data_IF_095565510322
#
_entry.id   IF_095565510322
#
_cell.length_a   1.000
_cell.length_b   1.000
_cell.length_c   1.000
_cell.angle_alpha   90.00
_cell.angle_beta   90.00
_cell.angle_gamma   90.00
#
_symmetry.space_group_name_H-M   'P 1'
#
loop_
_entity.id
_entity.type
_entity.pdbx_description
1 polymer ?
#
# COMPACT_ATOMS: atom_id res chain seq x y z
N UNK A 1 5.25 11.48 -14.23
CA UNK A 1 5.03 11.14 -13.50
C UNK A 1 4.55 10.89 -12.12
N UNK A 2 5.64 11.28 -11.44
CA UNK A 2 5.27 10.78 -9.92
C UNK A 2 4.45 12.08 -9.30
N UNK A 3 4.63 13.24 -9.72
CA UNK A 3 4.11 14.22 -9.01
C UNK A 3 2.65 14.32 -9.68
N UNK A 4 2.29 13.96 -10.79
CA UNK A 4 0.74 13.96 -11.45
C UNK A 4 -0.10 12.59 -10.85
N UNK A 5 0.88 11.60 -10.15
CA UNK A 5 0.33 10.32 -9.96
C UNK A 5 -0.58 10.57 -8.25
N UNK A 6 0.25 11.48 -7.43
CA UNK A 6 0.48 12.03 -6.11
C UNK A 6 -0.91 13.39 -6.39
N UNK A 7 -0.52 13.92 -7.12
CA UNK A 7 -1.80 15.66 -7.02
C UNK A 7 -3.23 14.34 -7.09
N UNK A 8 -3.15 13.29 -8.29
CA UNK A 8 -4.35 12.47 -8.95
C UNK A 8 -5.11 11.70 -7.32
N UNK A 9 -3.79 11.26 -6.63
CA UNK A 9 -4.25 10.76 -5.59
C UNK A 9 -5.00 11.25 -4.51
N UNK A 10 -3.89 12.32 -4.04
CA UNK A 10 -4.62 13.61 -2.85
C UNK A 10 -5.65 14.29 -3.78
N UNK A 11 -5.95 13.72 -4.71
CA UNK A 11 -7.32 14.77 -4.98
C UNK A 11 -8.54 14.07 -4.25
N UNK A 12 -8.75 13.10 -4.08
CA UNK A 12 -9.59 11.83 -3.33
C UNK A 12 -9.42 12.73 -1.41
N UNK A 13 -11.01 12.49 -1.04
CA UNK A 13 -10.53 12.93 0.29
C UNK A 13 -10.11 11.73 1.27
N UNK A 14 -10.45 9.97 0.74
CA UNK A 14 -9.95 9.35 1.70
C UNK A 14 -9.19 8.53 0.43
N UNK A 15 -8.22 8.72 0.19
CA UNK A 15 -7.02 7.62 -1.06
C UNK A 15 -7.20 6.34 -0.50
N UNK A 16 -7.70 5.60 -1.19
CA UNK A 16 -7.45 4.18 -1.32
C UNK A 16 -6.52 3.60 -2.63
N UNK A 17 -5.47 3.02 -2.80
CA UNK A 17 -4.83 3.02 -3.81
C UNK A 17 -3.25 1.61 -3.42
N UNK A 18 -4.05 0.70 -5.06
CA UNK A 18 -2.27 0.12 -5.33
C UNK A 18 -1.53 0.82 -5.84
N UNK A 19 -0.52 1.10 -5.49
CA UNK A 19 0.76 1.46 -6.20
C UNK A 19 1.67 0.28 -6.95
N UNK A 20 1.35 -0.08 -7.92
CA UNK A 20 1.84 -1.37 -8.59
C UNK A 20 2.53 -0.99 -10.04
N UNK A 21 3.79 -0.88 -9.59
CA UNK A 21 4.82 -0.41 -10.67
C UNK A 21 5.78 -0.88 -11.20
N UNK A 22 7.23 -1.42 -11.36
CA UNK A 22 8.12 -2.23 -11.76
C UNK A 22 8.93 -1.98 -10.72
N UNK A 23 9.92 -2.72 -10.52
CA UNK A 23 10.89 -2.25 -9.45
C UNK A 23 12.25 -1.20 -9.99
N UNK A 24 12.46 -0.38 -8.63
CA UNK A 24 13.48 0.86 -9.14
C UNK A 24 12.22 1.89 -9.66
N UNK A 25 11.18 2.17 -9.98
CA UNK A 25 10.55 2.97 -10.66
C UNK A 25 9.87 4.59 -9.44
N UNK A 26 10.19 4.07 -8.41
CA UNK A 26 10.12 5.37 -7.69
C UNK A 26 8.81 5.57 -6.38
N UNK A 27 8.38 3.84 -6.38
CA UNK A 27 6.90 3.70 -5.58
C UNK A 27 6.82 4.19 -4.33
N UNK A 28 8.28 3.97 -3.64
CA UNK A 28 8.63 4.75 -2.14
C UNK A 28 8.42 5.90 -2.69
N UNK A 29 9.25 7.11 -3.32
CA UNK A 29 9.04 8.44 -3.82
C UNK A 29 7.85 8.91 -3.56
N UNK A 30 7.05 8.15 -4.84
CA UNK A 30 5.68 8.76 -5.04
C UNK A 30 4.73 8.07 -3.54
N UNK A 31 4.85 7.26 -2.38
CA UNK A 31 4.17 7.03 -1.15
C UNK A 31 4.49 7.81 -0.33
N UNK A 32 5.95 8.51 -0.43
CA UNK A 32 6.50 9.69 0.35
C UNK A 32 6.24 10.92 -0.22
N UNK A 33 5.48 11.07 -1.82
CA UNK A 33 4.85 12.47 -1.79
C UNK A 33 3.20 12.10 -1.77
N UNK A 34 2.74 11.41 -1.40
CA UNK A 34 1.42 11.51 -1.20
C UNK A 34 1.27 11.49 0.39
N UNK A 35 2.32 11.18 0.70
CA UNK A 35 2.32 11.16 2.94
C UNK A 35 2.52 12.86 2.71
N UNK A 36 3.04 13.46 2.26
CA UNK A 36 3.87 14.72 2.67
C UNK A 36 2.96 15.39 2.16
N UNK A 37 2.31 15.69 1.10
CA UNK A 37 1.02 16.31 0.34
C UNK A 37 -0.14 16.52 1.30
N UNK A 38 -0.50 15.29 2.23
CA UNK A 38 -1.62 15.00 3.18
C UNK A 38 -1.22 15.22 4.52
N UNK A 39 0.42 15.03 4.60
CA UNK A 39 0.82 15.96 6.21
C UNK A 39 0.59 17.55 5.87
N UNK A 40 1.09 17.81 4.88
CA UNK A 40 1.16 19.59 4.77
C UNK A 40 -0.51 20.05 4.85
N UNK A 41 -1.56 19.55 4.29
CA UNK A 41 -2.44 19.50 4.01
C UNK A 41 -3.47 19.40 5.30
N UNK A 42 -2.63 18.76 6.43
CA UNK A 42 -3.83 18.40 7.73
C UNK A 42 -4.48 17.66 7.07
N UNK A 43 -4.75 16.33 6.38
CA UNK A 43 -5.11 15.21 5.70
C UNK A 43 -4.69 14.11 6.61
N UNK A 44 -3.99 13.93 7.07
CA UNK A 44 -2.63 13.05 7.32
C UNK A 44 -1.83 13.03 8.60
N UNK A 45 -2.23 13.54 9.62
CA UNK A 45 -1.41 14.10 10.92
C UNK A 45 -0.61 13.19 11.08
N UNK A 46 -1.41 12.21 11.51
CA UNK A 46 -0.88 10.12 11.81
C UNK A 46 -0.65 9.41 10.96
N UNK A 47 0.77 8.80 10.52
CA UNK A 47 0.75 8.10 9.49
C UNK A 47 1.31 6.88 10.23
N UNK A 48 0.84 5.37 9.58
CA UNK A 48 1.38 4.20 9.77
C UNK A 48 2.03 3.72 8.94
N UNK A 49 3.58 3.54 8.97
CA UNK A 49 4.11 2.61 7.57
C UNK A 49 4.15 1.35 8.05
N UNK A 50 3.89 -0.10 7.38
CA UNK A 50 4.49 -1.24 7.67
C UNK A 50 5.11 -1.38 6.29
N UNK A 51 6.49 -1.65 6.52
CA UNK A 51 7.50 -2.59 5.57
C UNK A 51 8.13 -3.72 6.38
N UNK A 52 9.08 -4.19 5.08
CA UNK A 52 9.97 -5.48 5.46
C UNK A 52 11.09 -5.05 6.37
N UNK A 53 11.32 -5.37 7.36
CA UNK A 53 12.76 -4.76 8.41
C UNK A 53 13.98 -3.93 7.84
N UNK A 54 14.09 -4.63 6.27
CA UNK A 54 15.32 -4.54 5.32
C UNK A 54 15.51 -3.49 5.07
N UNK A 55 13.98 -3.02 4.65
CA UNK A 55 13.67 -1.13 4.12
C UNK A 55 13.16 -0.21 5.10
N UNK A 56 13.25 -0.48 6.25
CA UNK A 56 12.83 0.54 7.65
C UNK A 56 14.12 1.76 7.42
N UNK A 57 15.50 1.05 7.49
CA UNK A 57 16.12 2.39 7.43
C UNK A 57 16.12 3.41 6.06
N UNK A 58 15.96 2.73 4.79
CA UNK A 58 15.94 3.19 3.98
C UNK A 58 14.39 4.21 3.66
N UNK A 59 13.39 3.60 4.14
CA UNK A 59 12.30 4.37 4.46
C UNK A 59 12.75 5.86 5.37
N UNK A 60 13.69 5.76 6.61
CA UNK A 60 13.53 6.79 7.12
C UNK A 60 14.38 7.49 6.70
N UNK A 61 15.63 7.40 5.21
CA UNK A 61 16.59 8.46 5.37
C UNK A 61 15.70 9.17 4.50
N UNK A 62 14.61 8.42 3.44
CA UNK A 62 14.21 9.22 2.06
C UNK A 62 12.98 10.19 2.74
N UNK A 63 12.53 9.55 3.59
CA UNK A 63 11.47 10.88 4.31
C UNK A 63 12.42 11.49 4.80
N UNK A 64 13.37 11.81 5.83
CA UNK A 64 14.19 12.72 6.18
C UNK A 64 14.94 13.38 4.99
N UNK A 65 15.60 12.95 3.79
CA UNK A 65 16.18 13.90 3.61
C UNK A 65 15.26 14.60 2.37
N UNK A 66 14.63 13.77 1.73
CA UNK A 66 13.73 14.11 0.85
C UNK A 66 12.53 15.06 1.13
N UNK A 67 11.71 14.63 1.99
CA UNK A 67 10.64 15.20 2.71
C UNK A 67 10.97 16.07 3.66
N UNK A 68 12.00 16.14 4.48
CA UNK A 68 12.23 16.79 5.64
C UNK A 68 10.67 16.58 6.86
N UNK A 69 10.12 15.23 6.40
CA UNK A 69 9.77 14.64 7.63
C UNK A 69 10.21 13.15 8.55
N UNK A 70 10.44 13.52 9.84
CA UNK A 70 10.83 13.09 10.56
C UNK A 70 10.31 11.52 10.82
N UNK A 71 9.62 10.13 10.30
CA UNK A 71 9.62 9.27 11.02
C UNK A 71 10.04 8.40 12.05
N UNK A 72 9.77 7.89 12.84
CA UNK A 72 10.37 7.16 14.22
C UNK A 72 10.38 5.35 13.67
N UNK A 73 10.79 4.74 13.81
CA UNK A 73 11.33 3.42 13.87
C UNK A 73 11.00 2.71 15.36
N UNK A 74 9.79 1.98 14.97
CA UNK A 74 9.77 1.16 15.94
C UNK A 74 9.84 -0.23 16.76
N UNK A 75 10.29 -0.44 17.42
CA UNK A 75 10.83 -2.11 17.84
C UNK A 75 10.37 -2.68 18.86
N UNK A 76 10.61 -3.43 19.88
CA UNK A 76 9.92 -3.83 21.08
C UNK A 76 11.25 -2.95 21.86
N UNK A 77 12.51 -2.47 22.10
CA UNK A 77 13.27 -1.86 22.67
C UNK A 77 12.40 -0.17 22.60
N UNK A 78 12.44 0.04 21.50
CA UNK A 78 11.32 1.48 22.12
C UNK A 78 10.47 1.18 22.42
N UNK A 79 9.55 0.91 22.34
CA UNK A 79 8.16 0.41 22.59
C UNK A 79 8.27 0.33 24.31
N UNK A 80 9.60 -0.55 24.93
CA UNK A 80 9.65 -0.78 26.10
C UNK A 80 10.55 0.73 26.71
N UNK A 81 11.00 1.35 26.24
CA UNK A 81 11.43 2.32 26.86
C UNK A 81 10.73 3.61 26.70
N UNK A 82 9.27 3.58 26.38
CA UNK A 82 8.25 4.93 26.61
C UNK A 82 7.64 4.32 27.63
N UNK A 83 7.18 2.88 27.62
CA UNK A 83 6.54 2.37 28.74
C UNK A 83 7.15 2.39 30.14
N UNK A 84 8.34 1.95 30.39
CA UNK A 84 9.67 2.93 31.60
C UNK A 84 8.96 4.05 31.79
N UNK A 85 9.26 5.12 30.63
CA UNK A 85 8.47 6.38 31.34
C UNK A 85 7.37 6.67 31.63
N UNK A 86 6.30 6.07 30.85
CA UNK A 86 5.08 5.97 31.48
C UNK A 86 4.00 4.86 30.73
N UNK A 87 3.64 4.08 32.06
CA UNK A 87 3.49 2.41 31.64
C UNK A 87 2.11 2.43 31.28
N UNK A 88 1.14 3.39 31.14
CA UNK A 88 -0.19 3.55 30.99
C UNK A 88 -0.38 4.13 29.34
N UNK A 89 0.75 4.69 29.17
CA UNK A 89 0.47 5.13 27.67
C UNK A 89 0.89 3.95 26.42
N UNK A 90 -0.23 4.07 25.46
CA UNK A 90 0.05 3.29 23.82
C UNK A 90 1.30 3.83 23.77
N UNK A 91 2.79 3.15 23.38
CA UNK A 91 3.75 3.74 22.58
C UNK A 91 3.48 4.09 21.23
N UNK A 92 2.80 3.76 20.69
CA UNK A 92 2.63 4.06 19.40
C UNK A 92 1.57 5.68 19.08
N UNK A 93 1.33 6.28 20.34
CA UNK A 93 0.82 7.60 20.24
C UNK A 93 1.97 8.47 20.51
N UNK A 94 3.17 8.25 20.61
CA UNK A 94 4.57 9.05 20.94
C UNK A 94 4.76 9.96 19.85
N UNK A 95 4.50 9.28 18.33
CA UNK A 95 5.22 10.16 17.03
C UNK A 95 3.87 10.11 16.10
N UNK A 96 4.13 10.92 15.59
CA UNK A 96 2.98 11.61 14.17
C UNK A 96 3.34 10.36 13.23
N UNK A 97 4.24 10.00 12.71
CA UNK A 97 4.94 9.51 11.66
C UNK A 97 5.56 7.93 12.00
N UNK A 98 4.98 7.08 11.91
CA UNK A 98 5.65 5.82 12.60
C UNK A 98 6.15 4.44 11.48
N UNK A 99 6.93 4.22 11.68
CA UNK A 99 7.71 3.28 10.57
C UNK A 99 8.31 1.72 11.29
N UNK A 100 6.89 0.67 10.88
CA UNK A 100 7.48 -0.63 12.02
C UNK A 100 6.86 -1.88 10.93
N UNK A 101 7.71 -2.87 11.91
CA UNK A 101 8.37 -4.24 10.84
C UNK A 101 6.88 -4.75 10.48
N UNK A 102 6.48 -5.84 9.50
CA UNK A 102 5.54 -6.25 9.09
C UNK A 102 5.68 -7.69 10.05
N UNK A 103 6.89 -7.90 10.20
CA UNK A 103 7.19 -9.37 11.34
C UNK A 103 7.16 -9.06 12.35
N UNK A 104 7.49 -8.15 13.01
CA UNK A 104 7.46 -7.13 14.45
C UNK A 104 5.85 -7.10 15.14
N UNK A 105 4.87 -7.27 14.30
CA UNK A 105 3.82 -6.67 14.43
C UNK A 105 2.70 -8.09 14.42
N UNK A 106 3.21 -9.06 13.36
CA UNK A 106 2.61 -10.47 13.37
C UNK A 106 3.30 -11.43 14.66
N UNK A 107 4.71 -10.44 14.89
CA UNK A 107 4.91 -11.60 16.41
C UNK A 107 4.46 -11.06 17.42
N UNK A 108 4.02 -10.36 17.45
CA UNK A 108 3.53 -9.52 18.79
C UNK A 108 1.94 -8.94 18.81
N UNK A 109 1.14 -9.45 19.00
CA UNK A 109 -0.15 -9.63 19.28
C UNK A 109 -0.80 -8.36 20.26
N UNK A 110 -0.25 -8.08 21.27
CA UNK A 110 -0.30 -6.80 22.05
C UNK A 110 0.12 -5.67 21.41
N UNK A 111 1.19 -5.62 20.71
CA UNK A 111 1.91 -4.16 20.13
C UNK A 111 0.55 -4.27 18.80
N UNK A 112 0.40 -5.26 18.15
CA UNK A 112 -0.83 -5.32 17.33
C UNK A 112 -1.83 -4.69 17.96
N UNK A 113 -2.60 -5.13 18.80
CA UNK A 113 -3.72 -4.08 19.70
C UNK A 113 -3.67 -2.82 19.45
N UNK A 114 -2.17 -2.72 20.42
CA UNK A 114 -1.76 -0.82 20.73
C UNK A 114 -2.02 -0.32 19.61
N UNK A 115 -1.04 -0.82 18.32
CA UNK A 115 -0.95 -0.05 16.70
C UNK A 115 -3.09 0.22 16.53
N UNK A 116 -3.75 -1.04 16.97
CA UNK A 116 -5.03 -0.81 16.52
C UNK A 116 -5.69 0.37 16.85
N UNK A 117 -5.47 0.74 18.36
CA UNK A 117 -5.88 1.60 19.12
C UNK A 117 -5.44 3.14 18.99
N UNK A 118 -4.17 3.05 18.06
CA UNK A 118 -3.46 4.59 17.75
C UNK A 118 -4.25 4.99 16.65
N UNK A 119 -4.65 5.93 16.86
CA UNK A 119 -5.67 6.80 15.85
C UNK A 119 -4.90 7.12 14.27
N UNK A 120 -4.82 6.08 13.81
CA UNK A 120 -4.28 6.51 11.87
C UNK A 120 -5.15 7.29 10.98
N UNK A 121 -4.86 8.32 10.38
CA UNK A 121 -5.19 8.89 9.12
C UNK A 121 -4.63 8.24 8.04
N UNK A 122 -3.73 7.60 8.30
CA UNK A 122 -2.78 7.13 6.56
C UNK A 122 -2.43 5.82 7.04
N UNK A 123 -2.38 4.73 6.02
CA UNK A 123 -1.43 3.57 6.36
C UNK A 123 -0.96 3.47 4.81
N UNK A 124 0.29 3.36 4.96
CA UNK A 124 1.37 2.54 3.89
C UNK A 124 1.64 1.31 4.03
N UNK A 125 1.56 0.60 3.35
CA UNK A 125 1.99 -1.18 3.71
C UNK A 125 2.97 -0.96 2.30
N UNK A 126 4.52 -1.41 2.30
CA UNK A 126 5.42 -1.72 1.54
C UNK A 126 5.20 -3.05 1.33
N UNK A 127 5.62 -3.75 -0.14
CA UNK A 127 5.74 -4.96 -0.64
C UNK A 127 4.91 -5.52 0.01
N UNK A 128 3.34 -5.51 -0.42
CA UNK A 128 2.34 -5.61 -0.35
C UNK A 128 2.04 -6.93 -0.84
N UNK A 129 2.71 -7.41 -1.59
CA UNK A 129 2.80 -8.42 -2.37
C UNK A 129 3.60 -10.00 -1.08
N UNK A 130 3.84 -9.72 -0.04
CA UNK A 130 3.73 -10.58 0.64
C UNK A 130 2.73 -10.56 1.97
N UNK A 131 1.58 -10.05 1.69
CA UNK A 131 0.24 -10.49 2.03
C UNK A 131 -0.42 -11.48 1.58
N UNK A 132 0.09 -12.58 1.99
CA UNK A 132 -0.59 -13.69 1.23
C UNK A 132 -2.29 -14.22 1.86
N UNK A 133 -3.20 -14.69 0.86
CA UNK A 133 -4.22 -14.84 0.67
C UNK A 133 -4.98 -15.97 -0.16
N UNK A 134 -5.49 -16.88 0.21
CA UNK A 134 -6.58 -17.56 -1.00
C UNK A 134 -7.95 -17.66 0.15
N UNK A 135 -8.80 -18.22 -0.63
CA UNK A 135 -9.82 -18.67 -0.57
C UNK A 135 -10.42 -18.94 0.72
N UNK A 136 -9.35 -19.99 0.83
CA UNK A 136 -9.43 -20.69 2.72
C UNK A 136 -8.74 -20.55 3.24
N UNK A 137 -7.49 -19.90 3.11
CA UNK A 137 -6.61 -19.51 4.09
C UNK A 137 -6.04 -17.91 4.01
N UNK A 138 -6.69 -16.78 4.90
CA UNK A 138 -5.28 -15.50 5.07
C UNK A 138 -4.50 -15.88 5.77
N UNK A 139 -3.27 -15.16 5.41
CA UNK A 139 -1.42 -15.16 6.32
C UNK A 139 -2.17 -14.49 7.30
N UNK A 140 -1.64 -14.38 8.55
CA UNK A 140 -1.77 -13.82 9.54
C UNK A 140 -1.06 -11.90 9.32
N UNK A 141 -0.36 -11.77 8.49
CA UNK A 141 0.03 -10.49 7.74
C UNK A 141 -1.21 -9.98 7.15
N UNK A 142 -1.98 -10.79 6.20
CA UNK A 142 -2.73 -10.43 5.89
C UNK A 142 -3.45 -9.71 6.39
N UNK A 143 -4.11 -10.66 7.68
CA UNK A 143 -5.58 -10.15 8.51
C UNK A 143 -5.33 -9.42 9.65
N UNK A 144 -4.47 -8.81 9.73
CA UNK A 144 -3.29 -7.88 10.21
C UNK A 144 -2.87 -6.05 9.62
N UNK A 145 -3.41 -6.58 8.45
CA UNK A 145 -3.43 -5.12 7.47
C UNK A 145 -4.91 -5.16 7.62
N UNK A 146 -5.72 -6.03 7.43
CA UNK A 146 -7.11 -6.12 6.68
C UNK A 146 -7.84 -5.46 8.11
N UNK A 147 -7.48 -5.89 9.52
CA UNK A 147 -7.87 -5.28 10.70
C UNK A 147 -7.59 -3.71 10.39
N UNK A 148 -6.57 -3.13 10.16
CA UNK A 148 -5.79 -1.95 10.08
C UNK A 148 -6.52 -1.16 8.94
N UNK A 149 -7.16 -1.91 7.74
CA UNK A 149 -7.61 -1.12 6.48
C UNK A 149 -8.90 -1.11 6.92
N UNK A 150 -9.73 -1.65 7.41
CA UNK A 150 -10.97 -1.38 8.23
C UNK A 150 -11.28 -0.11 9.03
N UNK A 151 -10.29 0.49 9.86
CA UNK A 151 -10.05 1.24 10.65
C UNK A 151 -9.76 2.78 10.08
N UNK A 152 -8.57 2.64 9.37
CA UNK A 152 -8.13 3.45 8.64
C UNK A 152 -8.68 4.31 7.08
N UNK A 153 -8.67 5.16 7.18
CA UNK A 153 -9.63 5.97 5.68
C UNK A 153 -9.01 5.74 4.83
N UNK A 154 -7.86 6.27 4.97
CA UNK A 154 -6.56 6.07 3.63
C UNK A 154 -5.78 5.25 3.30
N UNK A 155 -6.04 4.44 2.72
CA UNK A 155 -4.74 3.28 2.68
C UNK A 155 -3.97 3.70 1.10
N UNK A 156 -2.35 3.00 1.25
CA UNK A 156 -1.80 2.53 0.36
C UNK A 156 -1.21 1.70 0.21
N UNK A 157 -0.80 0.41 -0.62
CA UNK A 157 -0.43 -0.66 -0.75
C UNK A 157 0.62 0.11 -2.09
N UNK A 158 2.24 -0.59 -2.20
CA UNK A 158 3.04 -0.86 -2.81
C UNK A 158 3.75 -1.86 -3.28
N UNK A 159 3.55 -2.72 -4.27
CA UNK A 159 3.69 -3.82 -5.26
C UNK A 159 4.86 -3.83 -5.84
N UNK A 160 6.07 -4.30 -6.14
CA UNK A 160 6.91 -4.45 -7.51
C UNK A 160 5.91 -5.13 -7.92
N UNK A 161 5.37 -6.25 -7.79
CA UNK A 161 4.78 -7.70 -9.38
C UNK A 161 3.49 -7.31 -8.94
N UNK A 162 2.97 -7.08 -9.08
CA UNK A 162 1.49 -7.11 -9.49
C UNK A 162 1.08 -8.46 -10.00
N UNK A 163 1.48 -8.62 -11.69
CA UNK A 163 1.52 -9.74 -12.42
C UNK A 163 1.78 -10.69 -11.60
N UNK A 164 2.93 -11.00 -11.12
CA UNK A 164 3.69 -12.38 -10.30
C UNK A 164 2.78 -12.97 -9.01
N UNK A 165 1.33 -12.21 -8.74
CA UNK A 165 0.68 -12.63 -7.69
C UNK A 165 -0.44 -14.11 -8.27
N UNK A 166 -1.19 -13.63 -9.66
CA UNK A 166 -1.82 -14.22 -10.41
C UNK A 166 -3.50 -13.32 -9.82
N UNK A 167 -4.27 -13.57 -10.20
CA UNK A 167 -5.51 -13.28 -10.01
C UNK A 167 -6.23 -12.83 -8.38
N UNK A 168 -5.94 -14.11 -7.88
CA UNK A 168 -5.76 -14.40 -6.67
C UNK A 168 -5.45 -12.96 -5.57
N UNK A 169 -4.14 -13.39 -6.09
CA UNK A 169 -3.27 -12.06 -5.19
C UNK A 169 -3.49 -10.51 -5.36
N UNK A 170 -4.05 -10.52 -6.63
CA UNK A 170 -4.34 -8.98 -7.64
C UNK A 170 -5.79 -8.71 -6.09
N UNK A 171 -6.59 -9.60 -6.48
CA UNK A 171 -8.06 -9.64 -5.89
C UNK A 171 -7.71 -9.45 -4.17
N UNK A 172 -7.23 -10.06 -3.88
CA UNK A 172 -6.40 -10.11 -2.49
C UNK A 172 -6.38 -8.56 -1.60
N UNK A 173 -5.56 -7.96 -2.68
CA UNK A 173 -5.63 -6.10 -2.45
C UNK A 173 -6.09 -5.44 -3.20
N UNK A 174 -7.13 -5.76 -3.75
CA UNK A 174 -8.09 -4.92 -3.75
C UNK A 174 -9.07 -4.69 -3.07
N UNK A 175 -9.04 -6.27 -2.42
CA UNK A 175 -10.15 -6.32 -1.30
C UNK A 175 -9.73 -5.38 -0.28
N UNK A 176 -8.35 -5.52 0.00
CA UNK A 176 -8.18 -4.88 1.08
C UNK A 176 -8.43 -3.15 0.90
N UNK A 177 -8.67 -2.44 -0.14
CA UNK A 177 -8.92 -1.42 -0.35
C UNK A 177 -10.11 -1.01 -0.34
N UNK A 178 -11.05 -1.72 -1.33
CA UNK A 178 -12.70 -1.76 -1.11
C UNK A 178 -13.19 -3.31 -1.21
N UNK A 179 -13.34 -3.29 0.31
CA UNK A 179 -13.92 -4.62 0.57
C UNK A 179 -15.33 -4.74 -0.02
N UNK A 180 -16.49 -4.01 -0.39
CA UNK A 180 -17.41 -3.93 -0.55
C UNK A 180 -17.79 -4.28 -2.00
N UNK A 181 -16.79 -3.84 -2.60
CA UNK A 181 -17.35 -3.98 -4.28
C UNK A 181 -16.09 -5.33 -4.77
N UNK A 182 -14.98 -5.46 -3.87
CA UNK A 182 -13.81 -7.00 -4.53
C UNK A 182 -14.22 -7.92 -2.88
N UNK A 183 -15.61 -8.74 -3.19
CA UNK A 183 -15.90 -9.62 -2.39
C UNK A 183 -16.39 -10.88 -2.69
N UNK A 184 -16.19 -11.16 -4.38
CA UNK A 184 -16.43 -12.19 -4.64
C UNK A 184 -15.33 -12.30 -5.52
N UNK A 185 -14.27 -13.09 -5.66
CA UNK A 185 -13.44 -13.93 -6.44
C UNK A 185 -13.46 -14.25 -7.92
N UNK A 186 -15.00 -15.00 -8.07
CA UNK A 186 -15.18 -15.84 -9.09
C UNK A 186 -15.78 -14.68 -9.91
N UNK A 187 -16.23 -13.99 -9.34
CA UNK A 187 -17.02 -12.78 -10.42
C UNK A 187 -15.90 -11.71 -10.78
N UNK A 188 -14.79 -11.32 -10.07
CA UNK A 188 -13.76 -10.51 -10.29
C UNK A 188 -12.50 -11.51 -11.38
N UNK A 189 -12.73 -12.65 -11.35
CA UNK A 189 -11.96 -13.77 -12.27
C UNK A 189 -12.68 -13.23 -13.85
N UNK A 190 -13.63 -13.64 -13.30
CA UNK A 190 -14.55 -13.68 -15.00
C UNK A 190 -15.07 -12.17 -15.47
N UNK A 191 -14.14 -11.22 -15.11
CA UNK A 191 -14.29 -10.06 -15.13
C UNK A 191 -13.05 -9.53 -15.73
N UNK A 192 -11.87 -10.12 -15.23
CA UNK A 192 -10.43 -9.79 -15.82
C UNK A 192 -10.47 -10.58 -16.39
N UNK A 193 -10.86 -12.03 -16.94
CA UNK A 193 -10.50 -12.37 -18.24
C UNK A 193 -11.27 -11.96 -19.26
N UNK A 194 -12.55 -11.46 -18.87
CA UNK A 194 -13.32 -10.65 -20.02
C UNK A 194 -12.67 -9.44 -20.66
N UNK A 195 -12.37 -8.70 -19.65
CA UNK A 195 -11.26 -7.64 -20.06
C UNK A 195 -9.59 -7.95 -20.75
N UNK A 196 -9.57 -8.45 -20.80
CA UNK A 196 -8.02 -9.91 -21.13
C UNK A 196 -8.68 -9.97 -22.73
N UNK A 197 -9.75 -10.72 -22.56
CA UNK A 197 -9.90 -11.03 -24.48
C UNK A 197 -10.28 -9.69 -24.82
N UNK A 198 -10.86 -8.37 -24.41
CA UNK A 198 -11.51 -7.20 -25.22
C UNK A 198 -10.25 -6.34 -25.27
N UNK A 199 -9.50 -6.64 -24.50
CA UNK A 199 -7.67 -5.71 -24.92
C UNK A 199 -7.34 -6.57 -26.29
N UNK A 200 -7.05 -7.97 -26.35
CA UNK A 200 -6.48 -8.41 -27.37
C UNK A 200 -7.13 -8.04 -28.60
N UNK A 201 -8.27 -8.12 -28.27
CA UNK A 201 -9.16 -8.03 -29.95
C UNK A 201 -9.07 -6.74 -30.46
N UNK A 202 -8.65 -5.56 -29.09
CA UNK A 202 -8.30 -4.31 -29.41
C UNK A 202 -6.89 -4.00 -29.94
N UNK A 203 -5.96 -4.70 -29.73
CA UNK A 203 -4.91 -5.08 -30.04
C UNK A 203 -4.60 -5.70 -31.50
N UNK A 204 -5.13 -6.60 -31.61
CA UNK A 204 -5.24 -7.24 -33.34
C UNK A 204 -6.26 -6.22 -33.96
N UNK A 205 -6.84 -5.55 -34.02
CA UNK A 205 -7.41 -4.35 -34.76
C UNK A 205 -6.79 -3.12 -35.10
N UNK A 206 -5.97 -2.52 -33.95
CA UNK A 206 -4.80 -1.62 -34.68
C UNK A 206 -3.72 -2.34 -34.95
N UNK A 207 -3.49 -3.09 -34.93
CA UNK A 207 -2.22 -3.89 -35.84
C UNK A 207 -2.77 -3.98 -37.20
N UNK A 208 -3.95 -4.38 -37.55
CA UNK A 208 -4.05 -4.51 -38.81
C UNK A 208 -4.33 -3.47 -39.64
N UNK A 209 -4.55 -1.81 -38.89
CA UNK A 209 -4.87 -1.03 -39.76
C UNK A 209 -3.20 -0.25 -39.82
N UNK A 210 -1.85 -0.26 -39.57
CA UNK A 210 -0.59 -0.23 -40.02
C UNK A 210 -0.24 -1.15 -41.03
N UNK A 211 -0.93 -2.16 -41.85
CA UNK A 211 -0.73 -2.86 -42.70
C UNK A 211 -1.13 -2.01 -44.27
N UNK A 212 -1.91 -1.18 -44.11
CA UNK A 212 -2.94 -0.50 -45.39
C UNK A 212 -2.00 0.45 -45.57
N UNK A 213 -1.12 0.86 -45.25
CA UNK A 213 -0.20 2.58 -45.21
C UNK A 213 1.02 2.25 -46.75
N UNK A 214 1.16 0.59 -46.64
CA UNK A 214 1.82 0.49 -47.70
C UNK A 214 1.78 0.24 -49.07
N UNK A 215 0.67 0.41 -49.78
CA UNK A 215 0.29 0.20 -50.71
C UNK A 215 0.01 1.13 -51.80
N UNK A 216 0.51 2.54 -51.39
CA UNK A 216 0.54 3.49 -52.10
C UNK A 216 1.48 4.05 -53.18
N UNK A 217 2.57 3.11 -53.65
CA UNK A 217 3.08 3.15 -54.41
C UNK A 217 3.50 2.51 -55.46
N UNK A 218 2.49 2.54 -56.78
CA UNK A 218 2.70 2.30 -57.82
C UNK A 218 2.53 2.82 -58.73
#
# INVERSE_FOLDING_TARGET
HQLYLAREVTSRLQPRVLLADEVGLGKTIEACLILHRLHLTGRAERALIILPESLMHQWFVELLRRFNLTANLFDEERCQAIEGTNPEINPFLDSQIVCVSLDYLTGSPERYAQVLEADWDLLIVDEAHHLEWTPELASAAYQMVEGLSEKILSVLLLTATPQQLGPEGHFARLRLLDPARYNDLDVFVKESDHYQEMAELVDSIDGKEELTSSDWDM
#
